data_IF_361040276253
#
_entry.id   IF_361040276253
#
_cell.length_a   1.000
_cell.length_b   1.000
_cell.length_c   1.000
_cell.angle_alpha   90.00
_cell.angle_beta   90.00
_cell.angle_gamma   90.00
#
_symmetry.space_group_name_H-M   'P 1'
#
loop_
_entity.id
_entity.type
_entity.pdbx_description
1 polymer ?
#
# COMPACT_ATOMS: atom_id res chain seq x y z
N UNK A 1 2.82 -6.53 -9.48
CA UNK A 1 1.69 -5.30 -9.54
C UNK A 1 1.71 -5.15 -9.08
N UNK A 2 1.46 -3.26 -9.23
CA UNK A 2 1.70 -2.63 -8.43
C UNK A 2 0.24 -2.14 -7.59
N UNK A 3 0.56 -1.42 -5.97
CA UNK A 3 -0.49 -1.55 -4.85
C UNK A 3 -1.33 -0.76 -5.65
N UNK A 4 -2.77 -0.68 -5.27
CA UNK A 4 -3.76 0.04 -5.69
C UNK A 4 -3.85 1.31 -5.02
N UNK A 5 -4.23 2.16 -4.91
CA UNK A 5 -4.64 3.48 -4.58
C UNK A 5 -6.22 3.61 -4.73
N UNK A 6 -7.40 3.15 -3.63
CA UNK A 6 -8.67 4.02 -3.79
C UNK A 6 -8.62 5.15 -3.54
N UNK A 7 -9.03 6.12 -4.52
CA UNK A 7 -9.18 7.83 -4.58
C UNK A 7 -11.20 7.75 -4.52
N UNK A 8 -11.46 8.40 -3.57
CA UNK A 8 -12.82 8.52 -3.09
C UNK A 8 -12.67 10.35 -3.08
N UNK A 9 -13.14 11.00 -4.76
CA UNK A 9 -13.14 12.54 -5.27
C UNK A 9 -14.72 13.10 -5.15
N UNK A 10 -14.27 13.78 -3.88
CA UNK A 10 -16.10 14.45 -3.81
C UNK A 10 -16.17 15.73 -4.31
N UNK A 11 -17.10 16.29 -4.57
CA UNK A 11 -17.07 17.77 -5.01
C UNK A 11 -18.51 18.31 -4.38
N UNK A 12 -17.82 19.48 -3.84
CA UNK A 12 -18.27 20.41 -3.25
C UNK A 12 -19.46 21.60 -4.03
N UNK A 13 -20.39 21.32 -4.97
CA UNK A 13 -21.04 21.99 -5.72
C UNK A 13 -22.45 21.60 -5.98
N UNK A 14 -23.10 22.37 -6.92
CA UNK A 14 -24.53 22.21 -7.72
C UNK A 14 -24.18 21.15 -8.52
N UNK A 15 -25.63 19.52 -8.61
CA UNK A 15 -25.47 18.91 -9.75
C UNK A 15 -24.99 19.27 -11.01
N UNK A 16 -25.59 20.61 -11.35
CA UNK A 16 -25.51 20.61 -13.06
C UNK A 16 -23.64 21.33 -13.01
N UNK A 17 -23.43 21.87 -12.08
CA UNK A 17 -21.94 22.10 -12.17
C UNK A 17 -21.03 21.14 -11.93
N UNK A 18 -21.27 19.79 -11.04
CA UNK A 18 -20.78 18.91 -11.19
C UNK A 18 -20.79 17.71 -12.40
N UNK A 19 -21.97 17.88 -13.16
CA UNK A 19 -21.79 17.77 -13.97
C UNK A 19 -21.29 18.26 -15.17
N UNK A 20 -20.78 18.95 -15.51
CA UNK A 20 -20.39 19.81 -16.29
C UNK A 20 -18.82 19.76 -16.05
N UNK A 21 -18.36 19.57 -14.98
CA UNK A 21 -17.27 18.96 -14.40
C UNK A 21 -16.59 17.46 -15.10
N UNK A 22 -17.87 16.39 -14.76
CA UNK A 22 -17.12 14.96 -14.98
C UNK A 22 -17.59 15.12 -16.41
N UNK A 23 -18.48 15.81 -17.14
CA UNK A 23 -18.62 15.65 -18.56
C UNK A 23 -16.92 16.37 -19.15
N UNK A 24 -16.24 17.15 -18.56
CA UNK A 24 -15.04 17.61 -18.90
C UNK A 24 -13.84 16.76 -18.77
N UNK A 25 -13.56 16.05 -17.76
CA UNK A 25 -12.67 15.35 -17.43
C UNK A 25 -12.55 13.31 -18.04
N UNK A 26 -14.08 13.40 -17.99
CA UNK A 26 -14.22 11.70 -18.52
C UNK A 26 -13.28 11.33 -19.65
N UNK A 27 -12.92 10.09 -19.83
CA UNK A 27 -12.65 9.61 -20.81
C UNK A 27 -13.54 9.51 -21.85
N UNK A 28 -13.15 9.41 -23.63
CA UNK A 28 -13.37 9.76 -24.18
C UNK A 28 -14.54 8.42 -24.82
N UNK A 29 -15.74 9.12 -24.78
CA UNK A 29 -16.83 7.81 -24.54
C UNK A 29 -16.61 6.92 -25.93
N UNK A 30 -15.95 7.57 -27.30
CA UNK A 30 -15.42 6.88 -28.21
C UNK A 30 -14.29 6.07 -28.31
N UNK A 31 -13.55 6.54 -27.53
CA UNK A 31 -12.02 5.80 -27.56
C UNK A 31 -11.81 4.30 -27.17
N UNK A 32 -11.23 4.34 -27.65
CA UNK A 32 -10.19 2.58 -27.16
C UNK A 32 -10.13 2.02 -25.81
N UNK A 33 -10.70 2.90 -24.90
CA UNK A 33 -10.45 3.00 -23.34
C UNK A 33 -11.83 1.25 -22.81
N UNK A 34 -11.35 0.78 -22.21
CA UNK A 34 -12.38 -0.33 -21.76
C UNK A 34 -13.47 0.54 -21.02
N UNK A 35 -13.03 1.56 -20.08
CA UNK A 35 -13.79 2.50 -18.96
C UNK A 35 -13.71 3.70 -19.77
N UNK A 36 -15.13 4.26 -20.46
CA UNK A 36 -15.19 5.34 -20.46
C UNK A 36 -16.31 6.49 -20.42
N UNK A 37 -16.37 7.55 -21.03
CA UNK A 37 -17.82 8.29 -20.80
C UNK A 37 -17.93 8.73 -19.42
N UNK A 38 -18.59 8.98 -19.42
CA UNK A 38 -20.02 9.79 -17.76
C UNK A 38 -18.97 8.73 -16.61
N UNK A 39 -18.60 9.62 -15.53
CA UNK A 39 -18.65 8.88 -14.10
C UNK A 39 -17.19 8.73 -14.16
N UNK A 40 -15.89 8.61 -15.17
CA UNK A 40 -14.49 8.61 -15.04
C UNK A 40 -13.83 9.80 -14.86
N UNK A 41 -12.53 9.60 -15.05
CA UNK A 41 -11.77 10.64 -14.74
C UNK A 41 -10.22 10.42 -15.54
N UNK A 42 -10.31 10.94 -16.64
CA UNK A 42 -9.22 11.18 -17.68
C UNK A 42 -8.23 11.71 -16.96
N UNK A 43 -6.74 11.81 -16.86
CA UNK A 43 -5.76 12.66 -16.21
C UNK A 43 -5.36 13.57 -17.54
N UNK A 44 -5.38 13.06 -18.50
CA UNK A 44 -4.80 13.37 -19.99
C UNK A 44 -5.84 14.99 -20.17
N UNK A 45 -7.13 14.74 -19.61
CA UNK A 45 -8.05 16.24 -19.91
C UNK A 45 -7.84 17.26 -18.95
N UNK A 46 -7.32 16.80 -17.74
CA UNK A 46 -6.71 18.01 -16.45
C UNK A 46 -5.34 18.27 -17.02
N UNK A 47 -4.36 17.52 -17.46
CA UNK A 47 -2.86 18.05 -17.35
C UNK A 47 -2.17 17.01 -18.81
N UNK A 48 -2.74 17.78 -20.01
CA UNK A 48 -2.26 16.41 -21.47
C UNK A 48 -0.73 16.43 -21.23
N UNK A 49 -0.09 15.03 -21.53
CA UNK A 49 1.18 14.75 -21.31
C UNK A 49 1.73 15.17 -22.78
N UNK A 50 2.87 16.03 -22.91
CA UNK A 50 3.87 16.33 -24.15
C UNK A 50 4.11 14.75 -25.04
N UNK A 51 3.59 14.40 -25.67
CA UNK A 51 3.81 13.29 -26.91
C UNK A 51 5.50 12.86 -26.93
N UNK A 52 6.36 13.82 -26.85
CA UNK A 52 7.51 13.23 -27.12
C UNK A 52 8.30 12.95 -26.20
N UNK A 53 7.30 12.96 -25.02
CA UNK A 53 7.87 12.64 -23.33
C UNK A 53 7.28 10.88 -23.39
N UNK A 54 6.66 10.17 -24.61
CA UNK A 54 6.12 8.87 -24.89
C UNK A 54 7.45 7.61 -25.57
N UNK A 55 8.44 7.77 -24.47
CA UNK A 55 9.12 6.92 -25.18
C UNK A 55 9.51 6.27 -23.80
N UNK A 56 10.72 5.37 -24.04
CA UNK A 56 10.52 4.19 -23.54
C UNK A 56 10.88 4.45 -21.70
N UNK A 57 10.84 3.92 -20.68
CA UNK A 57 11.68 4.50 -19.60
C UNK A 57 12.09 3.26 -18.54
N UNK A 58 13.12 3.42 -18.65
CA UNK A 58 14.09 1.87 -17.48
C UNK A 58 15.71 2.04 -17.64
N UNK A 59 16.05 0.85 -17.29
CA UNK A 59 17.56 0.90 -17.86
C UNK A 59 18.52 0.85 -18.71
N UNK A 60 17.42 0.94 -20.10
CA UNK A 60 18.46 1.37 -21.28
C UNK A 60 17.90 2.81 -21.31
N UNK A 61 17.09 3.91 -20.60
CA UNK A 61 16.81 5.05 -20.91
C UNK A 61 17.70 5.74 -19.98
N UNK A 62 18.22 5.27 -18.90
CA UNK A 62 19.35 5.12 -17.78
C UNK A 62 20.65 5.29 -18.69
N UNK A 63 20.37 4.36 -19.04
CA UNK A 63 22.17 3.95 -19.82
C UNK A 63 22.20 5.12 -21.17
N UNK A 64 21.03 5.26 -21.52
CA UNK A 64 21.42 6.44 -23.16
C UNK A 64 21.39 7.54 -22.39
N UNK A 65 20.92 7.95 -21.40
CA UNK A 65 21.19 9.07 -20.70
C UNK A 65 22.57 9.55 -20.36
N UNK A 66 22.97 8.33 -19.75
CA UNK A 66 24.75 8.48 -19.06
C UNK A 66 25.41 8.83 -20.35
N UNK A 67 25.37 8.08 -21.64
CA UNK A 67 26.50 7.70 -22.80
C UNK A 67 25.87 9.35 -23.02
N UNK A 68 24.62 9.51 -23.20
CA UNK A 68 24.69 10.77 -24.04
C UNK A 68 25.14 12.12 -23.38
N UNK A 69 25.08 12.01 -21.99
CA UNK A 69 25.76 13.17 -20.81
C UNK A 69 27.26 12.75 -21.21
N UNK A 70 27.76 11.48 -21.29
CA UNK A 70 29.54 11.52 -21.68
C UNK A 70 29.53 12.08 -22.81
N UNK A 71 28.72 12.36 -23.85
CA UNK A 71 28.96 12.98 -25.30
C UNK A 71 29.21 14.16 -24.61
N UNK A 72 28.56 14.50 -24.54
CA UNK A 72 28.11 15.93 -24.16
C UNK A 72 29.16 16.92 -23.06
N UNK A 73 29.96 15.70 -22.60
CA UNK A 73 31.21 16.39 -21.40
C UNK A 73 32.26 17.22 -21.96
N UNK A 74 32.32 18.42 -22.01
CA UNK A 74 33.54 19.01 -22.25
C UNK A 74 35.05 18.29 -22.18
N UNK A 75 34.56 17.45 -20.87
CA UNK A 75 36.30 17.02 -20.19
C UNK A 75 36.45 15.79 -20.35
N UNK A 76 35.36 14.97 -21.02
CA UNK A 76 35.51 13.26 -21.73
C UNK A 76 36.84 13.46 -22.73
N UNK A 77 37.51 12.41 -22.85
CA UNK A 77 38.21 12.68 -23.78
C UNK A 77 38.08 11.68 -24.73
N UNK A 78 37.08 11.04 -25.07
CA UNK A 78 36.63 9.76 -25.87
C UNK A 78 35.44 10.27 -26.66
N UNK A 79 34.77 11.05 -26.65
CA UNK A 79 33.28 11.10 -27.17
C UNK A 79 33.27 12.53 -27.97
N UNK A 80 32.27 12.89 -28.77
CA UNK A 80 32.07 13.55 -29.49
C UNK A 80 32.46 14.98 -30.43
N UNK A 81 32.17 14.82 -31.18
CA UNK A 81 32.46 16.46 -32.33
C UNK A 81 31.52 17.66 -31.94
N UNK A 82 30.42 17.18 -30.77
CA UNK A 82 29.49 18.35 -30.32
C UNK A 82 29.49 18.27 -28.52
N UNK A 83 30.89 18.53 -28.20
CA UNK A 83 30.66 18.57 -27.06
C UNK A 83 30.30 20.23 -26.69
N UNK A 84 29.01 20.32 -25.37
CA UNK A 84 28.61 21.50 -24.72
C UNK A 84 29.57 22.53 -24.09
N UNK A 85 29.29 23.70 -24.03
CA UNK A 85 30.17 23.99 -22.81
C UNK A 85 30.37 23.94 -21.72
N UNK A 86 31.35 24.37 -21.19
CA UNK A 86 31.65 23.27 -19.77
C UNK A 86 30.83 24.21 -18.22
N UNK A 87 29.74 25.73 -18.64
CA UNK A 87 29.08 26.50 -17.48
C UNK A 87 27.68 25.48 -17.89
N UNK A 88 27.21 25.56 -19.33
CA UNK A 88 26.12 24.79 -19.76
C UNK A 88 25.93 23.39 -19.66
N UNK A 89 27.08 22.62 -19.68
CA UNK A 89 26.90 21.18 -19.09
C UNK A 89 27.13 20.80 -17.97
N UNK A 90 27.43 21.83 -16.59
CA UNK A 90 27.86 21.69 -15.20
C UNK A 90 26.26 22.07 -14.89
N UNK A 91 25.37 23.28 -15.18
CA UNK A 91 24.04 23.26 -15.35
C UNK A 91 23.13 22.22 -15.52
N UNK A 92 23.18 21.65 -16.84
CA UNK A 92 22.39 20.54 -17.19
C UNK A 92 22.62 19.41 -16.21
N UNK A 93 23.73 18.69 -15.97
CA UNK A 93 24.51 18.08 -14.89
C UNK A 93 23.77 17.96 -13.21
N UNK A 94 24.18 19.19 -12.81
CA UNK A 94 23.46 19.77 -11.58
C UNK A 94 21.81 19.45 -11.74
N UNK A 95 21.22 20.14 -12.22
CA UNK A 95 19.61 19.98 -12.63
C UNK A 95 19.23 18.62 -12.68
N UNK A 96 19.76 17.82 -14.02
CA UNK A 96 18.98 16.51 -14.29
C UNK A 96 18.99 15.59 -13.04
N UNK A 97 20.15 15.68 -12.20
CA UNK A 97 20.40 14.69 -10.69
C UNK A 97 20.08 14.87 -9.78
N UNK A 98 19.37 16.32 -9.96
CA UNK A 98 19.04 17.23 -8.64
C UNK A 98 17.24 16.59 -8.05
N UNK A 99 17.95 16.17 -6.77
CA UNK A 99 17.18 15.35 -5.73
C UNK A 99 16.94 13.25 -6.09
N UNK A 100 17.99 13.29 -6.90
CA UNK A 100 18.12 11.53 -7.45
C UNK A 100 18.91 10.96 -6.29
N UNK A 101 18.41 9.75 -5.90
CA UNK A 101 19.11 9.01 -4.89
C UNK A 101 20.56 8.25 -5.83
N UNK A 102 20.36 8.19 -7.11
CA UNK A 102 21.33 7.36 -7.69
C UNK A 102 21.37 8.04 -9.00
N UNK A 103 22.24 9.04 -8.98
CA UNK A 103 22.28 10.31 -10.24
C UNK A 103 22.62 9.66 -11.45
N UNK A 104 22.76 10.65 -12.25
CA UNK A 104 22.85 9.45 -13.76
C UNK A 104 25.00 9.85 -13.86
N UNK A 105 25.70 9.29 -14.65
CA UNK A 105 26.60 9.09 -14.49
C UNK A 105 27.32 9.93 -16.34
N UNK A 106 28.54 10.86 -16.26
CA UNK A 106 28.35 11.33 -16.65
C UNK A 106 30.37 10.93 -17.49
N UNK A 107 30.49 10.90 -17.12
CA UNK A 107 31.71 9.98 -17.27
C UNK A 107 32.49 8.48 -17.07
N UNK A 108 31.68 7.97 -18.43
CA UNK A 108 31.71 6.40 -18.53
C UNK A 108 33.07 6.86 -19.29
N UNK A 109 33.80 5.27 -19.25
CA UNK A 109 35.25 4.91 -19.81
C UNK A 109 34.48 4.28 -21.09
N UNK A 110 35.77 4.19 -22.15
CA UNK A 110 35.33 3.35 -23.14
C UNK A 110 35.24 1.92 -22.89
N UNK A 111 35.64 1.53 -21.82
CA UNK A 111 35.35 -0.07 -21.62
C UNK A 111 34.29 -0.27 -21.04
N UNK A 112 33.56 0.57 -20.21
CA UNK A 112 32.07 0.40 -19.53
C UNK A 112 31.31 1.01 -21.10
N UNK A 113 31.20 1.73 -21.57
CA UNK A 113 30.28 1.77 -23.10
C UNK A 113 30.85 0.73 -24.30
N UNK A 114 31.53 -0.28 -23.97
CA UNK A 114 31.91 -1.11 -25.09
C UNK A 114 31.16 -2.30 -24.75
N UNK A 115 31.28 -2.44 -23.17
CA UNK A 115 30.64 -3.61 -22.53
C UNK A 115 29.33 -3.42 -22.08
N UNK A 116 28.37 -2.28 -21.96
CA UNK A 116 27.21 -2.30 -22.08
C UNK A 116 26.34 -2.56 -23.42
N UNK A 117 26.64 -2.86 -24.56
CA UNK A 117 26.03 -3.48 -25.89
C UNK A 117 26.57 -4.72 -25.81
N UNK A 118 25.61 -5.93 -26.94
CA UNK A 118 26.76 -6.79 -27.32
C UNK A 118 26.56 -6.35 -29.07
N UNK A 119 26.06 -4.95 -29.80
CA UNK A 119 26.45 -4.58 -30.76
C UNK A 119 26.19 -3.30 -31.02
N UNK A 120 27.03 -2.74 -32.04
CA UNK A 120 27.16 -1.44 -32.41
C UNK A 120 25.58 -0.74 -32.80
N UNK A 121 24.51 -1.53 -33.36
CA UNK A 121 22.98 -1.15 -33.76
C UNK A 121 22.39 -0.96 -32.38
N UNK A 122 22.63 -1.66 -31.12
CA UNK A 122 21.80 -0.92 -29.66
C UNK A 122 22.14 -0.14 -29.49
N UNK A 123 23.51 0.06 -29.28
CA UNK A 123 24.47 1.14 -28.74
C UNK A 123 24.09 2.16 -29.33
N UNK A 124 23.40 2.77 -30.76
CA UNK A 124 23.17 3.62 -31.51
C UNK A 124 21.90 4.16 -31.12
N UNK A 125 21.11 2.94 -30.98
CA UNK A 125 19.35 3.34 -30.64
C UNK A 125 19.19 3.68 -28.79
N UNK A 126 20.37 3.14 -28.14
CA UNK A 126 20.36 3.39 -26.97
C UNK A 126 20.88 4.82 -26.76
N UNK A 127 21.69 5.17 -27.34
CA UNK A 127 21.89 6.75 -27.39
C UNK A 127 21.47 7.98 -27.92
N UNK A 128 20.52 7.48 -29.01
CA UNK A 128 19.66 8.28 -29.41
C UNK A 128 18.08 8.23 -28.74
N UNK A 129 17.64 7.49 -27.68
CA UNK A 129 16.69 7.06 -26.73
C UNK A 129 17.67 8.35 -25.61
N UNK A 130 19.03 8.29 -25.19
CA UNK A 130 19.11 9.25 -24.00
C UNK A 130 18.82 10.43 -24.64
N UNK A 131 19.54 11.02 -25.76
CA UNK A 131 19.41 12.03 -26.59
C UNK A 131 18.22 12.43 -26.51
N UNK A 132 17.76 11.73 -26.76
CA UNK A 132 15.88 12.60 -26.55
C UNK A 132 15.61 12.72 -25.37
N UNK A 133 15.52 11.64 -24.68
CA UNK A 133 15.37 11.57 -22.84
C UNK A 133 15.99 12.85 -22.20
N UNK A 134 17.44 13.52 -22.37
CA UNK A 134 18.10 14.32 -21.94
C UNK A 134 16.96 15.87 -22.99
N UNK A 135 17.44 15.74 -23.92
CA UNK A 135 16.47 17.00 -24.80
C UNK A 135 14.79 17.44 -23.99
N UNK A 136 14.44 16.27 -24.10
CA UNK A 136 12.62 16.44 -23.23
C UNK A 136 12.66 16.33 -21.68
N UNK A 137 14.22 16.34 -21.23
CA UNK A 137 14.30 16.84 -19.59
C UNK A 137 14.66 18.48 -19.76
N UNK A 138 15.14 19.13 -20.88
CA UNK A 138 15.62 20.53 -21.12
C UNK A 138 13.99 20.98 -21.50
N UNK A 139 13.39 20.46 -22.28
CA UNK A 139 12.30 21.04 -22.25
C UNK A 139 10.74 20.77 -21.65
N UNK A 140 11.06 20.11 -21.05
CA UNK A 140 9.47 19.42 -20.19
C UNK A 140 9.76 19.31 -18.44
N UNK A 141 11.62 19.66 -17.97
CA UNK A 141 11.40 19.32 -17.00
C UNK A 141 11.11 17.51 -16.71
N UNK A 142 11.46 16.69 -17.50
CA UNK A 142 11.09 15.31 -17.25
C UNK A 142 11.78 14.74 -18.61
N UNK A 143 12.55 13.14 -18.39
CA UNK A 143 12.88 12.67 -19.58
C UNK A 143 12.48 11.63 -20.15
N UNK A 144 11.13 11.70 -19.42
CA UNK A 144 10.28 10.35 -20.17
C UNK A 144 8.80 10.78 -19.41
N UNK A 145 7.54 9.66 -19.82
CA UNK A 145 6.31 9.71 -19.50
C UNK A 145 6.49 9.55 -17.64
N UNK A 146 7.56 8.88 -17.47
CA UNK A 146 7.35 7.99 -16.08
C UNK A 146 7.39 9.20 -14.74
N UNK A 147 8.67 10.08 -15.13
CA UNK A 147 9.04 11.27 -14.33
C UNK A 147 7.71 12.27 -14.44
N UNK A 148 7.15 12.66 -15.70
CA UNK A 148 6.56 13.66 -15.99
C UNK A 148 4.85 13.61 -15.40
N UNK A 149 4.05 12.06 -15.38
CA UNK A 149 3.15 11.37 -15.00
C UNK A 149 3.68 11.76 -13.33
N UNK A 150 4.51 11.44 -12.59
CA UNK A 150 4.41 11.38 -11.36
C UNK A 150 4.51 13.05 -10.78
N UNK A 151 5.11 13.63 -11.46
CA UNK A 151 5.03 15.13 -11.18
C UNK A 151 4.01 15.55 -11.40
N UNK A 152 3.37 15.64 -12.94
CA UNK A 152 2.08 16.23 -13.12
C UNK A 152 0.48 15.70 -12.96
N UNK A 153 0.54 14.51 -12.81
CA UNK A 153 -0.62 13.65 -11.85
C UNK A 153 -0.13 13.49 -10.75
N UNK A 154 0.50 13.31 -9.84
CA UNK A 154 0.78 12.20 -9.00
C UNK A 154 1.12 10.87 -9.02
N UNK A 155 0.80 10.01 -9.90
CA UNK A 155 0.71 8.98 -10.39
C UNK A 155 1.56 8.40 -11.26
N UNK A 156 1.70 7.16 -11.78
CA UNK A 156 1.95 6.72 -12.65
C UNK A 156 1.53 6.48 -13.66
N UNK A 157 0.44 6.06 -13.56
CA UNK A 157 -0.49 5.55 -14.88
C UNK A 157 -1.81 6.91 -15.16
N UNK A 158 -2.69 6.87 -15.63
CA UNK A 158 -4.31 7.37 -15.80
C UNK A 158 -4.92 6.54 -14.90
N UNK A 159 -6.34 6.93 -14.53
CA UNK A 159 -7.34 6.45 -13.71
C UNK A 159 -7.82 5.23 -14.08
N UNK A 160 -8.18 4.15 -12.97
CA UNK A 160 -8.72 3.04 -13.87
C UNK A 160 -9.35 2.87 -12.47
N UNK A 161 -10.58 1.30 -12.29
CA UNK A 161 -11.22 1.42 -11.60
C UNK A 161 -12.38 2.79 -11.29
N UNK A 162 -12.65 3.08 -12.27
CA UNK A 162 -13.48 4.27 -12.21
C UNK A 162 -15.19 3.77 -12.14
N UNK A 163 -15.73 4.32 -10.68
CA UNK A 163 -17.35 4.54 -10.49
C UNK A 163 -17.50 5.50 -10.16
N UNK A 164 -18.85 6.26 -10.35
CA UNK A 164 -19.11 7.58 -10.12
C UNK A 164 -20.77 7.03 -9.23
N UNK A 165 -21.27 7.62 -8.18
CA UNK A 165 -22.16 7.06 -7.20
C UNK A 165 -23.40 7.41 -7.84
N UNK A 166 -23.23 8.42 -8.47
CA UNK A 166 -24.91 9.91 -8.82
C UNK A 166 -25.01 10.79 -7.92
N UNK A 167 -24.32 10.88 -7.25
CA UNK A 167 -24.38 11.46 -5.75
C UNK A 167 -23.57 12.47 -6.41
N UNK A 168 -22.24 13.33 -5.14
CA UNK A 168 -21.26 14.15 -5.42
C UNK A 168 -20.04 13.12 -5.40
N UNK A 169 -19.63 12.12 -5.40
CA UNK A 169 -18.38 11.40 -5.30
C UNK A 169 -18.10 10.59 -6.48
N UNK A 170 -16.99 10.64 -7.11
CA UNK A 170 -16.09 10.22 -8.14
C UNK A 170 -15.14 9.10 -7.12
N UNK A 171 -15.00 7.74 -7.92
CA UNK A 171 -14.01 6.65 -7.32
C UNK A 171 -13.12 6.08 -8.46
N UNK A 172 -11.94 6.40 -8.43
CA UNK A 172 -11.03 5.77 -9.06
C UNK A 172 -10.08 4.93 -8.61
N UNK A 173 -9.67 4.31 -8.68
CA UNK A 173 -8.19 3.75 -8.71
C UNK A 173 -6.31 4.17 -9.50
N UNK A 174 -5.96 4.06 -8.61
CA UNK A 174 -4.41 4.82 -9.29
C UNK A 174 -3.03 4.20 -8.62
N UNK A 175 -2.26 3.87 -9.49
CA UNK A 175 -1.29 3.07 -9.24
C UNK A 175 -0.43 3.75 -8.11
N UNK A 176 0.48 2.92 -6.94
CA UNK A 176 1.40 3.27 -5.99
C UNK A 176 1.49 4.34 -5.52
N UNK A 177 0.29 5.20 -5.82
CA UNK A 177 0.41 6.79 -5.78
C UNK A 177 -1.31 7.21 -5.60
N UNK A 178 -1.65 8.53 -4.45
CA UNK A 178 -2.49 9.52 -5.41
C UNK A 178 -2.36 10.23 -6.05
N UNK A 179 -3.48 10.12 -6.94
CA UNK A 179 -2.89 11.90 -8.00
C UNK A 179 -3.52 12.93 -7.66
N UNK A 180 -2.45 13.13 -6.54
CA UNK A 180 -2.68 14.81 -5.61
C UNK A 180 -2.21 15.75 -6.58
N UNK A 181 -1.48 15.84 -7.53
CA UNK A 181 -1.27 16.94 -8.63
C UNK A 181 -2.09 16.73 -9.69
N UNK A 182 -3.04 15.90 -10.23
CA UNK A 182 -4.00 16.20 -11.25
C UNK A 182 -5.11 16.67 -10.64
N UNK A 183 -5.25 16.28 -9.21
CA UNK A 183 -6.41 16.83 -8.73
C UNK A 183 -6.27 18.53 -8.12
N UNK A 184 -5.22 18.70 -7.63
CA UNK A 184 -4.76 19.93 -7.74
C UNK A 184 -4.88 20.63 -8.76
N UNK A 185 -4.69 20.35 -10.30
CA UNK A 185 -4.87 21.54 -11.45
C UNK A 185 -6.34 20.87 -11.22
N UNK A 186 -6.95 20.55 -11.47
CA UNK A 186 -8.34 20.14 -11.37
C UNK A 186 -9.08 21.09 -10.52
N UNK A 187 -8.61 21.64 -9.12
CA UNK A 187 -9.22 22.47 -8.50
C UNK A 187 -8.92 23.79 -9.10
N UNK A 188 -7.45 23.95 -9.55
CA UNK A 188 -7.63 25.59 -10.15
C UNK A 188 -8.27 25.57 -11.48
N UNK A 189 -8.80 24.70 -12.23
CA UNK A 189 -9.28 24.34 -13.19
C UNK A 189 -10.67 25.44 -12.77
N UNK A 190 -11.14 24.84 -11.57
CA UNK A 190 -12.65 25.00 -10.81
C UNK A 190 -12.82 25.43 -9.52
N UNK A 191 -12.28 26.93 -9.55
CA UNK A 191 -11.57 27.71 -8.40
C UNK A 191 -13.20 27.89 -7.22
N UNK A 192 -14.31 27.86 -8.18
CA UNK A 192 -15.30 28.00 -7.28
C UNK A 192 -15.62 26.54 -7.05
N UNK A 193 -15.09 25.50 -7.06
CA UNK A 193 -15.22 24.20 -6.69
C UNK A 193 -14.78 23.84 -5.34
N UNK A 194 -14.65 23.39 -4.20
CA UNK A 194 -13.96 22.95 -3.14
C UNK A 194 -14.19 21.16 -3.63
N UNK A 195 -12.82 20.83 -3.19
CA UNK A 195 -12.88 19.33 -3.91
C UNK A 195 -12.15 18.36 -2.30
N UNK A 196 -12.77 17.52 -2.22
CA UNK A 196 -11.97 16.47 -1.05
C UNK A 196 -11.70 15.52 -1.67
N UNK A 197 -10.44 14.91 -1.25
CA UNK A 197 -10.06 13.86 -1.93
C UNK A 197 -9.62 12.84 -0.18
N UNK A 198 -10.23 11.81 -0.61
CA UNK A 198 -9.90 10.46 0.49
C UNK A 198 -9.01 9.20 -0.35
N UNK A 199 -8.14 8.85 0.22
CA UNK A 199 -7.20 8.13 -0.61
C UNK A 199 -6.58 7.14 0.46
N UNK A 200 -6.45 5.31 0.31
CA UNK A 200 -6.10 4.51 0.90
C UNK A 200 -5.51 3.24 -0.30
N UNK A 201 -4.34 2.75 0.36
CA UNK A 201 -3.57 1.63 -0.10
C UNK A 201 -4.37 0.44 0.24
N UNK A 202 -3.99 -0.34 -1.36
CA UNK A 202 -4.51 -1.76 -0.98
C UNK A 202 -3.96 -1.98 0.00
N UNK A 203 -2.96 -2.13 0.61
CA UNK A 203 -2.13 -2.21 2.02
C UNK A 203 -2.50 -1.82 2.85
N UNK A 204 -4.06 -1.97 3.51
CA UNK A 204 -4.66 -1.71 4.54
C UNK A 204 -3.93 -1.04 5.72
N UNK A 205 -3.85 0.40 6.14
CA UNK A 205 -3.81 1.25 7.11
C UNK A 205 -2.24 1.74 6.98
N UNK A 206 -1.66 1.50 5.48
CA UNK A 206 -0.93 2.63 4.87
C UNK A 206 -0.61 3.37 4.28
N UNK A 207 -0.28 4.38 3.60
CA UNK A 207 -0.10 5.26 2.57
C UNK A 207 -2.00 6.09 2.30
N UNK A 208 -2.26 6.36 3.44
CA UNK A 208 -4.07 6.40 3.39
C UNK A 208 -4.07 7.88 4.10
N UNK A 209 -4.86 8.79 3.68
CA UNK A 209 -5.17 10.53 4.20
C UNK A 209 -6.18 11.09 3.46
N UNK A 210 -6.18 12.08 3.79
CA UNK A 210 -7.02 13.16 2.60
C UNK A 210 -6.58 14.51 2.58
N UNK A 211 -7.05 15.14 1.45
CA UNK A 211 -6.70 16.68 0.89
C UNK A 211 -7.74 17.22 0.55
N UNK A 212 -7.93 18.21 1.12
CA UNK A 212 -8.90 19.50 0.71
C UNK A 212 -8.72 20.32 0.13
N UNK A 213 -8.90 20.36 -1.62
CA UNK A 213 -8.42 21.51 -2.18
C UNK A 213 -9.33 22.41 -2.48
N UNK A 214 -8.76 23.98 -2.80
CA UNK A 214 -9.79 25.12 -3.18
C UNK A 214 -9.11 26.17 -3.73
N UNK A 215 -9.20 26.37 -5.54
CA UNK A 215 -8.39 27.05 -6.35
C UNK A 215 -7.17 26.41 -6.63
N UNK A 216 -7.00 25.72 -6.35
CA UNK A 216 -5.52 24.94 -6.50
C UNK A 216 -4.67 24.79 -5.73
N UNK A 217 -5.17 25.36 -4.28
CA UNK A 217 -4.13 25.36 -2.79
C UNK A 217 -4.89 23.72 -2.27
N UNK A 218 -3.85 23.31 -1.46
CA UNK A 218 -4.23 22.26 -0.39
C UNK A 218 -4.84 22.99 0.63
N UNK A 219 -5.99 23.47 1.34
CA UNK A 219 -6.09 24.19 2.45
C UNK A 219 -6.55 23.32 3.42
N UNK A 220 -6.47 21.76 3.59
CA UNK A 220 -6.54 20.75 4.83
C UNK A 220 -5.37 19.83 3.98
N UNK A 221 -5.04 19.37 4.95
CA UNK A 221 -4.35 17.73 5.09
C UNK A 221 -4.57 17.20 6.23
N UNK A 222 -4.85 16.10 6.00
CA UNK A 222 -4.80 14.85 7.07
C UNK A 222 -4.45 13.85 6.67
N UNK A 223 -3.41 13.08 7.96
CA UNK A 223 -3.10 11.59 7.66
C UNK A 223 -3.17 11.35 9.21
N UNK A 224 -3.95 9.63 9.27
CA UNK A 224 -4.00 9.03 10.21
C UNK A 224 -2.73 8.83 10.94
N UNK A 225 -2.84 8.63 12.51
CA UNK A 225 -1.82 8.59 13.48
C UNK A 225 -2.10 7.28 14.12
N UNK A 226 -0.97 6.42 13.83
CA UNK A 226 -1.11 5.09 14.27
C UNK A 226 -2.13 3.94 14.31
N UNK A 227 -1.76 2.63 14.66
CA UNK A 227 -1.92 1.46 13.48
C UNK A 227 -3.93 1.67 13.51
N UNK A 228 -4.81 1.97 14.55
CA UNK A 228 -6.37 2.04 14.61
C UNK A 228 -6.74 2.71 13.62
N UNK A 229 -5.95 3.98 13.81
CA UNK A 229 -6.83 5.27 13.21
C UNK A 229 -6.69 5.26 11.76
N UNK A 230 -5.18 4.67 11.47
CA UNK A 230 -5.12 4.39 9.49
C UNK A 230 -5.32 3.32 9.21
N UNK A 231 -6.12 2.34 9.73
CA UNK A 231 -6.48 1.05 9.39
C UNK A 231 -8.43 1.60 9.35
N UNK A 232 -8.73 1.96 10.35
CA UNK A 232 -10.38 2.44 10.67
C UNK A 232 -10.06 2.82 9.56
N UNK A 233 -9.59 4.39 9.14
CA UNK A 233 -9.51 5.18 8.04
C UNK A 233 -10.01 4.48 6.43
N UNK A 234 -8.62 3.51 6.59
CA UNK A 234 -8.26 3.49 4.97
C UNK A 234 -9.64 2.28 5.07
N UNK A 235 -9.61 1.52 5.69
CA UNK A 235 -11.26 0.45 5.69
C UNK A 235 -12.67 1.57 5.47
N UNK A 236 -12.47 2.65 5.49
CA UNK A 236 -14.00 3.85 5.28
C UNK A 236 -13.39 3.90 3.67
N UNK A 237 -12.44 4.29 3.22
CA UNK A 237 -11.90 4.48 1.76
C UNK A 237 -12.30 3.18 1.01
N UNK A 238 -12.11 1.89 1.33
CA UNK A 238 -12.58 0.95 0.60
C UNK A 238 -13.88 0.15 0.78
N UNK A 239 -14.33 0.55 1.96
CA UNK A 239 -15.81 0.32 2.05
C UNK A 239 -15.84 -1.09 2.88
N UNK A 240 -14.26 -1.38 3.26
CA UNK A 240 -14.33 -2.34 3.92
C UNK A 240 -15.06 -2.63 5.73
N UNK A 241 -14.99 -4.05 6.15
CA UNK A 241 -15.22 -3.87 7.97
C UNK A 241 -13.98 -4.69 8.38
N UNK A 242 -13.40 -3.88 8.99
CA UNK A 242 -11.96 -5.28 9.47
C UNK A 242 -12.11 -6.04 10.00
N UNK A 243 -13.26 -6.36 10.41
CA UNK A 243 -13.00 -7.90 11.06
C UNK A 243 -13.78 -8.80 9.82
N UNK A 244 -14.82 -8.22 9.05
CA UNK A 244 -15.18 -9.37 8.43
C UNK A 244 -14.62 -9.73 6.80
N UNK A 245 -14.13 -8.40 6.53
CA UNK A 245 -13.15 -8.24 5.14
C UNK A 245 -12.04 -8.43 5.35
N UNK A 246 -11.36 -8.28 6.50
CA UNK A 246 -9.54 -8.36 6.65
C UNK A 246 -9.10 -9.06 7.61
N UNK A 247 -10.08 -9.81 8.76
CA UNK A 247 -10.07 -10.66 9.79
C UNK A 247 -9.17 -9.93 10.63
N UNK A 248 -9.13 -8.53 10.99
CA UNK A 248 -8.26 -7.93 11.75
C UNK A 248 -9.40 -7.57 13.18
N UNK A 249 -8.69 -7.97 14.33
CA UNK A 249 -9.35 -7.35 15.73
C UNK A 249 -8.60 -6.32 16.39
N UNK A 250 -9.18 -5.92 17.12
CA UNK A 250 -8.45 -4.51 18.11
C UNK A 250 -7.77 -5.71 19.07
N UNK A 251 -6.41 -5.54 19.31
CA UNK A 251 -5.97 -5.53 20.74
C UNK A 251 -6.91 -5.48 22.15
N UNK A 252 -6.64 -6.39 23.43
CA UNK A 252 -6.69 -6.04 24.06
C UNK A 252 -6.76 -4.51 25.09
N UNK A 253 -5.82 -3.58 24.20
CA UNK A 253 -6.36 -2.14 24.53
C UNK A 253 -6.77 -1.52 24.01
N UNK A 254 -7.20 -1.87 22.54
CA UNK A 254 -8.19 -1.11 21.96
C UNK A 254 -7.46 -0.07 21.02
N UNK A 255 -5.87 -0.26 20.68
CA UNK A 255 -5.08 0.30 20.27
C UNK A 255 -4.98 0.31 18.69
N UNK A 256 -4.88 -0.82 18.76
CA UNK A 256 -4.38 -1.29 17.35
C UNK A 256 -4.94 -2.72 16.89
N UNK A 257 -5.23 -2.63 15.87
CA UNK A 257 -5.72 -3.78 15.09
C UNK A 257 -4.14 -4.62 14.91
N UNK A 258 -4.63 -6.40 15.22
CA UNK A 258 -4.06 -7.36 15.03
C UNK A 258 -5.07 -8.18 13.84
N UNK A 259 -3.95 -9.04 12.94
CA UNK A 259 -4.56 -10.35 12.85
C UNK A 259 -3.85 -11.64 13.36
N UNK A 260 -4.87 -12.40 13.92
CA UNK A 260 -4.57 -13.22 14.67
C UNK A 260 -4.13 -14.67 13.84
N UNK A 261 -4.43 -14.10 12.60
CA UNK A 261 -3.88 -15.60 11.75
C UNK A 261 -2.78 -15.74 11.03
N UNK A 262 -1.73 -15.07 11.63
CA UNK A 262 -0.42 -14.86 10.88
C UNK A 262 0.40 -16.05 11.49
N UNK A 263 1.55 -16.79 10.07
CA UNK A 263 2.39 -17.33 10.08
C UNK A 263 2.81 -18.82 10.39
N UNK A 264 3.08 -19.54 9.31
CA UNK A 264 3.54 -20.94 9.45
C UNK A 264 4.01 -21.70 10.37
N UNK A 265 3.86 -20.85 11.82
CA UNK A 265 4.32 -21.33 13.03
C UNK A 265 3.86 -20.95 14.06
N UNK A 266 2.92 -20.51 14.04
CA UNK A 266 2.02 -19.77 14.99
C UNK A 266 0.15 -20.81 14.85
N UNK A 267 -0.01 -21.67 15.56
CA UNK A 267 -1.22 -22.48 15.19
C UNK A 267 -2.19 -21.43 15.76
N UNK A 268 -2.25 -20.17 15.10
CA UNK A 268 -3.85 -19.56 15.61
C UNK A 268 -4.88 -19.94 14.83
N UNK A 269 -6.01 -20.28 15.62
CA UNK A 269 -7.49 -20.42 15.22
C UNK A 269 -7.96 -19.33 15.65
N UNK A 270 -8.68 -18.65 15.08
CA UNK A 270 -9.91 -17.94 15.37
C UNK A 270 -11.42 -18.44 15.11
N UNK A 271 -12.15 -18.86 15.89
CA UNK A 271 -13.32 -19.55 15.58
C UNK A 271 -14.41 -18.11 16.13
N UNK A 272 -14.92 -17.81 14.98
CA UNK A 272 -16.24 -16.64 15.32
C UNK A 272 -17.00 -16.29 16.61
N UNK A 273 -16.57 -15.19 17.60
CA UNK A 273 -17.81 -15.63 18.62
C UNK A 273 -18.18 -16.80 19.89
N UNK A 274 -17.24 -17.69 19.09
CA UNK A 274 -17.47 -19.25 19.99
C UNK A 274 -16.42 -20.17 20.09
N UNK A 275 -15.42 -19.07 19.75
CA UNK A 275 -14.16 -19.94 19.31
C UNK A 275 -13.37 -19.52 20.25
N UNK A 276 -11.79 -20.08 20.44
CA UNK A 276 -10.56 -19.60 21.09
C UNK A 276 -9.57 -19.49 19.32
N UNK A 277 -8.56 -18.28 20.47
CA UNK A 277 -7.16 -18.05 19.78
C UNK A 277 -6.23 -18.90 20.44
N UNK A 278 -5.47 -20.12 19.22
CA UNK A 278 -4.57 -21.24 19.33
C UNK A 278 -3.30 -20.32 18.85
N UNK A 279 -2.23 -20.20 19.62
CA UNK A 279 -0.80 -20.23 19.31
C UNK A 279 0.39 -20.98 19.60
N UNK A 280 1.67 -20.86 18.82
CA UNK A 280 2.77 -21.71 18.95
C UNK A 280 3.71 -20.57 20.24
N UNK A 281 2.83 -19.29 19.87
CA UNK A 281 4.12 -18.11 20.32
C UNK A 281 3.15 -17.67 21.30
N UNK A 282 3.91 -17.44 22.94
CA UNK A 282 3.39 -16.61 23.71
C UNK A 282 3.21 -15.06 22.84
N UNK A 283 1.96 -14.98 22.99
CA UNK A 283 1.54 -13.53 22.54
C UNK A 283 1.70 -12.89 23.55
N UNK A 284 1.79 -11.27 23.32
CA UNK A 284 1.45 -10.29 24.46
C UNK A 284 0.31 -9.82 24.30
N UNK A 285 -0.19 -8.71 25.28
CA UNK A 285 -1.60 -7.95 25.59
C UNK A 285 -1.63 -7.18 24.38
N UNK A 286 -0.80 -6.92 23.64
CA UNK A 286 -0.87 -6.37 22.16
C UNK A 286 -1.14 -6.84 21.14
N UNK A 287 -1.01 -8.60 21.07
CA UNK A 287 -0.91 -9.52 19.78
C UNK A 287 -2.47 -9.98 20.33
N UNK A 288 -3.18 -9.74 21.18
CA UNK A 288 -4.56 -10.74 21.86
C UNK A 288 -5.53 -9.50 21.75
N UNK A 289 -6.35 -10.26 20.61
CA UNK A 289 -7.72 -9.52 20.12
C UNK A 289 -8.48 -9.36 21.45
N UNK A 290 -9.41 -8.19 21.74
CA UNK A 290 -9.99 -8.06 22.85
C UNK A 290 -10.76 -9.12 22.84
N UNK A 291 -11.18 -9.68 23.96
CA UNK A 291 -12.58 -10.22 24.40
C UNK A 291 -12.52 -11.82 23.73
N UNK A 292 -11.21 -12.28 23.40
CA UNK A 292 -10.68 -13.48 22.89
C UNK A 292 -9.83 -14.21 23.83
N UNK A 293 -9.94 -15.40 24.26
CA UNK A 293 -9.21 -15.85 25.00
C UNK A 293 -7.88 -16.79 23.83
N UNK A 294 -6.87 -16.98 24.55
CA UNK A 294 -5.57 -17.46 23.90
C UNK A 294 -5.27 -18.90 24.33
N UNK A 295 -4.95 -19.56 23.54
CA UNK A 295 -4.54 -20.60 23.83
C UNK A 295 -2.84 -21.16 23.62
N UNK A 296 -1.57 -20.90 24.29
CA UNK A 296 -0.58 -21.00 24.06
C UNK A 296 0.04 -22.65 24.12
N UNK A 297 1.00 -22.95 23.18
CA UNK A 297 1.24 -24.68 23.46
C UNK A 297 2.58 -24.14 23.82
N UNK A 298 2.93 -24.67 25.11
CA UNK A 298 4.55 -25.32 25.05
C UNK A 298 4.59 -26.71 25.16
N UNK A 299 5.84 -26.80 24.97
CA UNK A 299 6.66 -27.78 24.69
C UNK A 299 6.96 -28.37 26.38
N UNK A 300 6.63 -29.32 26.69
CA UNK A 300 7.63 -29.59 28.29
C UNK A 300 8.94 -29.94 27.95
N UNK A 301 9.72 -30.58 29.45
CA UNK A 301 10.99 -30.92 29.24
C UNK A 301 10.85 -32.54 28.72
N UNK A 302 9.52 -33.13 28.28
CA UNK A 302 9.82 -34.36 27.84
C UNK A 302 9.59 -34.83 25.84
N UNK A 303 9.37 -33.49 25.82
CA UNK A 303 8.99 -33.35 24.33
C UNK A 303 7.43 -33.18 24.38
N UNK A 304 6.49 -33.35 25.40
CA UNK A 304 5.14 -33.27 24.99
C UNK A 304 4.42 -31.75 24.89
N UNK A 305 3.75 -31.29 24.10
CA UNK A 305 3.29 -29.82 23.55
C UNK A 305 2.09 -30.16 24.78
N UNK A 306 2.11 -28.64 25.13
CA UNK A 306 0.68 -28.48 25.96
C UNK A 306 0.10 -26.90 26.07
N UNK A 307 -1.20 -26.73 25.48
CA UNK A 307 -2.08 -25.63 25.42
C UNK A 307 -1.69 -24.96 26.70
N UNK A 308 -1.76 -23.84 27.48
CA UNK A 308 -1.77 -22.79 27.90
C UNK A 308 -2.82 -21.70 27.84
N UNK A 309 -3.94 -21.96 28.99
CA UNK A 309 -5.24 -20.79 28.77
C UNK A 309 -4.70 -19.63 29.25
N UNK A 310 -4.73 -18.36 27.99
CA UNK A 310 -4.38 -17.18 28.44
C UNK A 310 -5.13 -16.18 28.32
N UNK A 311 -6.09 -15.83 28.99
CA UNK A 311 -6.95 -14.63 29.01
C UNK A 311 -6.31 -13.53 28.36
N UNK A 312 -7.64 -12.96 27.40
CA UNK A 312 -7.39 -11.24 27.40
C UNK A 312 -6.82 -10.64 28.35
N UNK A 313 -6.38 -9.03 28.71
CA UNK A 313 -5.74 -8.36 29.57
C UNK A 313 -7.35 -8.09 30.74
N UNK A 314 -8.06 -7.89 29.92
CA UNK A 314 -9.62 -7.87 30.73
C UNK A 314 -10.02 -8.61 31.81
N UNK A 315 -9.84 -10.27 32.03
CA UNK A 315 -10.01 -10.88 32.70
C UNK A 315 -8.86 -11.88 33.80
N UNK A 316 -8.80 -11.74 34.68
CA UNK A 316 -7.76 -12.21 35.46
C UNK A 316 -8.82 -12.83 36.14
N UNK A 317 -7.31 -14.32 35.71
CA UNK A 317 -7.68 -16.05 35.85
C UNK A 317 -6.06 -16.48 35.67
N UNK A 318 -6.38 -17.52 36.11
CA UNK A 318 -4.77 -18.60 36.18
C UNK A 318 -5.00 -19.16 35.02
N UNK A 319 -3.79 -19.42 34.23
CA UNK A 319 -3.65 -20.37 32.85
C UNK A 319 -4.21 -21.53 33.41
N UNK A 320 -4.78 -22.63 32.51
CA UNK A 320 -4.92 -23.92 32.09
C UNK A 320 -3.99 -24.29 31.29
N UNK A 321 -3.72 -25.87 31.45
CA UNK A 321 -2.68 -26.63 30.39
C UNK A 321 -3.79 -27.67 29.80
N UNK A 322 -3.55 -27.29 28.42
CA UNK A 322 -4.35 -28.83 27.28
C UNK A 322 -3.17 -29.39 26.83
N UNK A 323 -3.21 -30.82 26.66
CA UNK A 323 -2.77 -31.51 26.30
C UNK A 323 -2.47 -31.54 24.80
N UNK A 324 -1.49 -31.37 23.75
CA UNK A 324 -1.38 -31.10 21.99
C UNK A 324 -2.24 -32.28 21.88
N UNK A 325 -2.07 -33.10 22.19
CA UNK A 325 -2.67 -34.79 21.46
C UNK A 325 -4.07 -34.42 21.48
N UNK A 326 -4.38 -34.21 22.35
CA UNK A 326 -5.91 -33.76 22.38
C UNK A 326 -6.96 -32.80 21.61
N UNK A 327 -5.74 -31.72 21.24
CA UNK A 327 -6.02 -30.73 19.83
C UNK A 327 -5.56 -31.56 18.72
N UNK A 328 -6.64 -31.96 17.82
CA UNK A 328 -6.39 -32.50 16.51
C UNK A 328 -5.78 -30.93 15.64
N UNK A 329 -4.72 -30.63 15.64
CA UNK A 329 -4.18 -29.86 14.90
C UNK A 329 -3.59 -30.61 13.41
N UNK A 330 -4.98 -31.10 12.81
CA UNK A 330 -5.30 -31.22 11.54
C UNK A 330 -4.58 -30.12 10.42
N UNK A 331 -5.23 -30.18 9.04
CA UNK A 331 -4.18 -29.62 7.97
C UNK A 331 -5.23 -28.10 7.89
N UNK A 332 -6.23 -28.15 8.92
CA UNK A 332 -7.24 -27.24 8.62
C UNK A 332 -6.54 -25.93 9.97
N UNK A 333 -6.83 -24.49 9.57
CA UNK A 333 -6.49 -23.47 10.56
C UNK A 333 -6.77 -23.71 11.68
N UNK A 334 -7.88 -24.21 11.98
CA UNK A 334 -8.41 -23.84 13.62
C UNK A 334 -9.53 -25.08 13.45
N UNK A 335 -9.35 -25.45 14.98
CA UNK A 335 -10.07 -26.47 15.77
C UNK A 335 -11.86 -26.38 16.05
N UNK A 336 -12.52 -26.86 15.73
CA UNK A 336 -13.69 -26.30 16.35
C UNK A 336 -14.08 -27.06 17.68
N UNK A 337 -13.48 -26.06 18.81
CA UNK A 337 -13.94 -26.58 20.55
C UNK A 337 -15.18 -26.19 21.05
N UNK A 338 -16.05 -25.80 19.95
CA UNK A 338 -17.95 -25.80 20.48
C UNK A 338 -18.28 -27.15 20.29
N UNK A 339 -17.76 -28.10 19.74
CA UNK A 339 -18.42 -29.80 19.50
C UNK A 339 -17.61 -30.43 20.89
N UNK A 340 -18.48 -31.59 21.44
CA UNK A 340 -18.48 -32.49 22.57
C UNK A 340 -17.17 -33.35 21.55
N UNK A 341 -17.17 -33.45 20.58
CA UNK A 341 -16.05 -34.05 20.24
C UNK A 341 -14.69 -33.87 19.86
N UNK A 342 -14.42 -32.43 20.11
CA UNK A 342 -12.92 -31.54 19.82
C UNK A 342 -12.95 -30.59 21.36
N UNK A 343 -13.39 -30.70 22.49
CA UNK A 343 -13.46 -30.37 23.72
C UNK A 343 -12.30 -30.99 24.12
N UNK A 344 -10.80 -30.02 24.32
CA UNK A 344 -10.17 -30.63 24.70
C UNK A 344 -10.22 -31.05 26.25
N UNK A 345 -9.46 -31.91 26.89
CA UNK A 345 -9.21 -32.71 27.97
C UNK A 345 -8.21 -31.91 28.83
N UNK A 346 -8.64 -31.50 29.70
CA UNK A 346 -7.37 -30.37 30.54
C UNK A 346 -6.39 -31.71 31.16
N UNK A 347 -5.56 -31.49 31.08
CA UNK A 347 -4.35 -32.25 31.99
C UNK A 347 -5.04 -32.81 33.53
N UNK A 348 -5.58 -33.05 34.30
CA UNK A 348 -6.54 -33.64 35.74
C UNK A 348 -7.63 -32.72 35.99
N UNK A 349 -7.90 -32.20 34.94
CA UNK A 349 -8.93 -31.41 35.25
C UNK A 349 -10.32 -32.03 34.00
N UNK A 350 -11.44 -32.30 33.95
CA UNK A 350 -12.78 -31.86 33.13
C UNK A 350 -13.39 -30.57 33.39
N UNK A 351 -12.84 -29.43 32.17
CA UNK A 351 -13.26 -27.59 32.14
C UNK A 351 -13.70 -28.27 30.84
N UNK A 352 -15.20 -28.12 30.66
CA UNK A 352 -16.03 -27.50 29.55
C UNK A 352 -15.35 -26.04 28.83
N UNK A 353 -14.77 -26.31 27.07
CA UNK A 353 -14.15 -25.57 26.86
C UNK A 353 -15.53 -24.30 26.42
N UNK A 354 -16.59 -24.94 26.22
CA UNK A 354 -17.95 -23.90 26.10
C UNK A 354 -18.42 -23.05 26.97
N UNK A 355 -18.04 -23.58 28.22
CA UNK A 355 -18.10 -22.75 29.76
C UNK A 355 -16.88 -21.73 29.82
N UNK A 356 -16.03 -22.12 29.51
CA UNK A 356 -14.45 -20.49 29.54
C UNK A 356 -15.16 -20.12 28.69
N UNK A 357 -15.81 -20.09 27.31
CA UNK A 357 -16.24 -19.24 26.16
C UNK A 357 -16.88 -18.08 26.55
N UNK A 358 -18.29 -18.40 27.47
CA UNK A 358 -19.47 -18.29 27.90
C UNK A 358 -19.04 -17.22 28.58
N UNK A 359 -17.88 -17.07 29.07
CA UNK A 359 -17.62 -16.17 30.38
C UNK A 359 -17.95 -16.73 31.79
N UNK A 360 -18.95 -18.08 32.00
CA UNK A 360 -19.09 -18.07 33.08
C UNK A 360 -18.63 -18.93 34.21
N UNK A 361 -17.71 -19.45 33.50
CA UNK A 361 -16.17 -20.22 34.92
C UNK A 361 -15.54 -18.78 35.21
N UNK A 362 -16.73 -18.97 36.68
CA UNK A 362 -15.55 -18.71 38.21
C UNK A 362 -14.52 -19.73 38.23
N UNK A 363 -13.41 -19.63 37.46
CA UNK A 363 -11.79 -20.71 37.66
C UNK A 363 -11.85 -20.60 39.17
N UNK A 364 -11.86 -21.53 39.93
CA UNK A 364 -11.86 -21.86 41.42
C UNK A 364 -10.62 -21.44 41.57
N UNK A 365 -10.22 -20.36 42.41
CA UNK A 365 -8.68 -19.78 43.10
C UNK A 365 -8.04 -20.96 43.53
N UNK A 366 -8.13 -21.80 44.01
CA UNK A 366 -7.11 -23.14 43.75
C UNK A 366 -6.49 -24.13 42.63
N UNK A 367 -7.15 -23.66 41.70
CA UNK A 367 -6.28 -24.21 40.38
C UNK A 367 -4.90 -23.61 40.16
N UNK A 368 -4.51 -22.36 40.70
CA UNK A 368 -3.52 -21.77 40.61
C UNK A 368 -1.91 -22.18 41.51
N UNK A 369 -2.94 -22.93 42.57
CA UNK A 369 -1.62 -23.46 43.86
C UNK A 369 -1.28 -24.63 43.30
N UNK A 370 -1.62 -25.46 42.68
CA UNK A 370 -1.78 -27.07 42.23
C UNK A 370 -0.69 -27.09 41.00
N UNK A 371 0.08 -25.75 40.47
CA UNK A 371 0.61 -26.27 39.15
C UNK A 371 2.21 -25.22 39.46
N UNK A 372 2.25 -25.16 40.56
CA UNK A 372 3.78 -24.91 40.78
C UNK A 372 4.49 -26.39 41.50
#
# INVERSE_FOLDING_TARGET
MPNNIQNNIKFFCSEERLREILEAIMYDPNGDNEERGYGTIDFERITAMPPELDIESGSRTTEGIEMYLTSLNPRATYFGKDKMNAEEFDALVTKINEGKRYPYKYELSIYEMDNMFDNADTRARTLELGKKAVENFQKYGAPTWFEWRRDNWGTKWNSYGNFYDNGDTLYCQTAWSTPKAAIRTLSEMYPDVPIEMQYADEDIGSNCGRYRFAGGDIVEEYHPKGNKEAIDFACSVWEYEPRETLGLYLNARGTDYVCPVNDEYDLISILDGKHALFSNARLTDEDIPKGLYVYHLRDNAWGDSFATIEPSVDVNFGGSVIMKEELDFGASDYIDITSEENAPNFYGYEISVLDFMEGDLKLDENIGETLC
#
